data_IF_676692361967
#
_entry.id   IF_676692361967
#
_cell.length_a   1.000
_cell.length_b   1.000
_cell.length_c   1.000
_cell.angle_alpha   90.00
_cell.angle_beta   90.00
_cell.angle_gamma   90.00
#
_symmetry.space_group_name_H-M   'P 1'
#
loop_
_entity.id
_entity.type
_entity.pdbx_description
1 polymer ?
#
# COMPACT_ATOMS: atom_id res chain seq x y z
N UNK A 1 8.98 -14.99 1.75
CA UNK A 1 8.05 -13.75 0.95
C UNK A 1 9.10 -12.75 1.90
N UNK A 2 9.69 -11.74 1.47
CA UNK A 2 10.78 -10.40 1.32
C UNK A 2 9.79 -8.97 0.36
N UNK A 3 10.15 -8.01 0.83
CA UNK A 3 9.46 -6.70 0.69
C UNK A 3 11.16 -6.17 0.45
N UNK A 4 10.88 -5.09 -0.68
CA UNK A 4 12.06 -4.83 -1.45
C UNK A 4 11.97 -3.64 -1.52
N UNK A 5 10.52 -2.68 -2.42
CA UNK A 5 10.29 -1.36 -2.64
C UNK A 5 8.89 -1.05 -2.53
N UNK A 6 8.63 -0.33 -2.03
CA UNK A 6 6.90 0.14 -1.49
C UNK A 6 7.05 1.54 -2.13
N UNK A 7 6.12 1.64 -3.42
CA UNK A 7 5.97 2.81 -3.40
C UNK A 7 4.05 3.43 -3.99
N UNK A 8 4.20 4.52 -3.17
CA UNK A 8 2.24 4.70 -2.55
C UNK A 8 2.70 6.10 -4.08
N UNK A 9 1.61 6.24 -4.64
CA UNK A 9 1.63 7.01 -5.57
C UNK A 9 0.10 7.89 -5.15
N UNK A 10 -1.02 7.46 -4.41
CA UNK A 10 -1.68 7.89 -3.51
C UNK A 10 -2.06 7.55 -2.51
N UNK A 11 -1.85 8.08 -1.16
CA UNK A 11 -2.79 7.16 0.07
C UNK A 11 -2.74 7.55 0.89
N UNK A 12 -3.84 8.64 1.82
CA UNK A 12 -4.22 9.66 2.44
C UNK A 12 -3.33 11.06 2.17
N UNK A 13 -2.31 11.37 3.06
CA UNK A 13 -1.67 12.46 2.77
C UNK A 13 -0.15 11.96 2.03
N UNK A 14 -0.14 10.85 1.70
CA UNK A 14 1.30 10.07 1.15
C UNK A 14 1.05 10.45 -0.15
N UNK A 15 1.95 11.33 -0.93
CA UNK A 15 1.75 11.23 -2.41
C UNK A 15 3.35 10.76 -2.97
N UNK A 16 3.39 10.21 -4.02
CA UNK A 16 4.58 10.14 -5.00
C UNK A 16 5.63 9.33 -3.44
N UNK A 17 5.73 8.50 -2.55
CA UNK A 17 6.42 8.49 -1.63
C UNK A 17 6.56 6.81 -1.86
N UNK A 18 8.25 6.92 -2.09
CA UNK A 18 9.10 5.43 -2.00
C UNK A 18 9.81 5.35 -0.92
N UNK A 19 9.51 4.27 -0.42
CA UNK A 19 10.41 3.89 0.59
C UNK A 19 11.23 2.40 -0.17
N UNK A 20 12.70 2.64 0.12
CA UNK A 20 13.56 0.83 -0.29
C UNK A 20 13.73 0.60 1.19
N UNK A 21 13.27 -0.95 1.13
CA UNK A 21 14.14 -1.94 1.84
C UNK A 21 14.72 -2.59 1.65
N UNK A 22 15.79 -3.10 2.95
CA UNK A 22 17.02 -3.51 3.10
C UNK A 22 16.71 -5.50 3.34
N UNK A 23 17.49 -6.16 3.00
CA UNK A 23 17.14 -7.67 3.56
C UNK A 23 17.22 -7.93 5.14
N UNK A 24 17.56 -6.94 5.56
CA UNK A 24 17.59 -7.21 7.71
C UNK A 24 16.22 -6.54 8.41
N UNK A 25 16.71 -6.02 9.20
CA UNK A 25 16.25 -4.66 9.72
C UNK A 25 16.10 -3.64 9.62
N UNK A 26 14.36 -3.27 9.19
CA UNK A 26 14.38 -2.15 8.93
C UNK A 26 14.09 -1.40 9.88
N UNK A 27 14.12 -0.46 10.25
CA UNK A 27 13.38 0.62 11.35
C UNK A 27 13.38 2.16 10.86
N UNK A 28 12.15 2.18 10.68
CA UNK A 28 11.06 3.23 9.90
C UNK A 28 10.84 3.82 11.46
N UNK A 29 11.45 5.48 11.73
CA UNK A 29 11.76 6.38 12.05
C UNK A 29 10.80 7.31 11.77
N UNK A 30 10.59 8.71 12.49
CA UNK A 30 9.86 9.90 12.53
C UNK A 30 9.16 10.47 13.77
N UNK A 31 8.56 11.40 13.55
CA UNK A 31 7.89 11.96 14.35
C UNK A 31 6.03 11.50 14.26
N UNK A 32 5.50 11.81 15.47
CA UNK A 32 4.25 11.62 15.46
C UNK A 32 3.32 12.31 14.57
N UNK A 33 2.24 11.37 13.40
CA UNK A 33 1.70 12.19 12.43
C UNK A 33 2.96 11.69 11.11
N UNK A 34 4.02 11.22 11.36
CA UNK A 34 4.54 11.42 9.73
C UNK A 34 4.37 10.12 8.74
N UNK A 35 3.05 9.66 8.93
CA UNK A 35 2.70 8.75 8.19
C UNK A 35 3.10 7.34 8.24
N UNK A 36 3.92 6.59 9.60
CA UNK A 36 4.49 5.30 9.58
C UNK A 36 3.16 4.68 9.56
N UNK A 37 2.30 4.74 10.01
CA UNK A 37 1.32 3.61 10.71
C UNK A 37 0.58 4.04 9.66
N UNK A 38 0.60 5.04 8.41
CA UNK A 38 0.15 5.04 7.17
C UNK A 38 0.19 4.19 5.87
N UNK A 39 1.81 4.11 6.16
CA UNK A 39 2.73 2.93 5.43
C UNK A 39 2.62 1.25 5.73
N UNK A 40 2.11 1.68 7.04
CA UNK A 40 2.11 -0.11 7.43
C UNK A 40 0.38 -0.74 7.16
N UNK A 41 -0.50 0.69 6.62
CA UNK A 41 -1.86 0.38 6.75
C UNK A 41 -2.09 0.03 5.15
N UNK A 42 -0.71 0.73 4.14
CA UNK A 42 -1.05 0.63 2.69
C UNK A 42 -0.40 -0.92 2.67
N UNK A 43 0.61 -1.19 3.42
CA UNK A 43 1.01 -2.89 3.03
C UNK A 43 0.12 -3.47 2.76
N UNK A 44 -0.56 -3.43 4.75
CA UNK A 44 -1.62 -3.95 4.54
C UNK A 44 -2.48 -4.38 3.35
N UNK A 45 -3.20 -3.04 3.36
CA UNK A 45 -4.67 -3.15 2.25
C UNK A 45 -3.97 -3.61 0.33
N UNK A 46 -2.51 -3.27 0.26
CA UNK A 46 -1.99 -3.84 -1.05
C UNK A 46 -1.93 -5.85 -0.98
N UNK A 47 -2.16 -6.17 0.23
CA UNK A 47 -2.25 -7.88 -0.31
C UNK A 47 -3.19 -7.83 0.67
N UNK A 48 -4.37 -7.34 0.75
CA UNK A 48 -5.37 -8.12 1.37
C UNK A 48 -7.16 -7.15 1.47
N UNK A 49 -6.78 -6.30 0.56
CA UNK A 49 -7.57 -4.98 0.64
C UNK A 49 -8.01 -4.45 1.91
N UNK A 50 -9.44 -4.48 2.04
CA UNK A 50 -10.01 -4.01 3.25
C UNK A 50 -10.83 -4.93 3.90
N UNK A 51 -10.98 -4.99 4.76
CA UNK A 51 -11.99 -6.34 5.74
C UNK A 51 -13.21 -5.46 6.58
N UNK A 52 -13.27 -4.00 7.04
CA UNK A 52 -14.47 -3.54 7.26
C UNK A 52 -15.53 -3.04 6.65
N UNK A 53 -16.69 -3.33 6.43
CA UNK A 53 -17.66 -2.71 5.57
C UNK A 53 -18.69 -1.74 6.28
N UNK A 54 -18.03 -0.98 7.66
CA UNK A 54 -18.22 0.26 8.13
C UNK A 54 -18.39 1.10 7.66
N UNK A 55 -19.71 2.12 8.11
CA UNK A 55 -19.87 3.13 7.84
C UNK A 55 -18.90 4.33 8.64
N UNK A 56 -18.33 3.88 9.49
CA UNK A 56 -17.72 4.90 10.29
C UNK A 56 -16.11 4.87 9.74
N UNK A 57 -15.77 6.19 9.87
CA UNK A 57 -14.36 6.62 8.66
C UNK A 57 -13.52 5.86 9.38
N UNK A 58 -13.60 6.18 10.96
CA UNK A 58 -12.49 5.19 11.99
C UNK A 58 -12.13 4.11 11.85
N UNK A 59 -13.17 3.11 10.91
CA UNK A 59 -13.45 1.89 11.04
C UNK A 59 -13.10 1.87 9.54
N UNK A 60 -13.55 2.82 8.86
CA UNK A 60 -13.28 2.06 7.09
C UNK A 60 -11.83 2.62 6.57
N UNK A 61 -11.30 1.96 6.68
CA UNK A 61 -9.68 2.83 5.45
C UNK A 61 -9.85 3.40 4.59
N UNK A 62 -10.38 2.59 3.81
CA UNK A 62 -11.20 3.17 2.36
C UNK A 62 -11.02 4.89 2.24
N UNK A 63 -12.29 5.08 3.09
CA UNK A 63 -12.88 6.25 3.55
C UNK A 63 -11.51 6.97 4.39
N UNK A 64 -10.87 6.69 5.48
CA UNK A 64 -9.60 6.94 5.85
C UNK A 64 -8.70 7.40 5.37
N UNK A 65 -8.26 7.07 4.28
CA UNK A 65 -7.14 6.91 3.09
C UNK A 65 -7.05 7.84 2.01
N UNK A 66 -8.78 7.70 1.87
CA UNK A 66 -9.49 8.73 0.60
C UNK A 66 -8.44 9.77 0.23
N UNK A 67 -7.75 9.98 -1.00
CA UNK A 67 -7.32 11.74 -1.14
C UNK A 67 -8.18 12.60 -0.96
N UNK A 68 -8.07 13.94 -0.72
CA UNK A 68 -8.91 14.59 -0.47
C UNK A 68 -9.31 15.38 -1.83
N UNK A 69 -8.12 15.28 -3.02
CA UNK A 69 -8.33 15.91 -4.46
C UNK A 69 -8.95 15.21 -5.34
N UNK A 70 -9.66 13.15 -4.78
CA UNK A 70 -10.22 12.66 -5.62
C UNK A 70 -9.12 11.40 -6.40
N UNK A 71 -8.11 12.00 -6.27
CA UNK A 71 -7.24 10.98 -6.84
C UNK A 71 -7.54 9.43 -6.50
N UNK A 72 -7.25 8.42 -7.28
CA UNK A 72 -7.44 7.27 -6.73
C UNK A 72 -6.20 6.66 -5.95
N UNK A 73 -6.66 6.20 -4.82
CA UNK A 73 -5.48 5.78 -4.36
C UNK A 73 -4.97 4.83 -4.70
N UNK A 74 -3.79 4.40 -4.84
CA UNK A 74 -2.64 3.68 -5.75
C UNK A 74 -1.61 3.88 -5.40
N UNK A 75 -0.73 2.67 -5.29
CA UNK A 75 0.92 2.08 -5.62
C UNK A 75 1.15 0.77 -6.00
N UNK A 76 2.28 0.84 -5.67
CA UNK A 76 2.86 -0.65 -5.66
C UNK A 76 3.94 -1.74 -4.91
N UNK A 77 3.90 -2.92 -4.58
CA UNK A 77 4.85 -3.49 -4.04
C UNK A 77 5.59 -4.46 -4.34
N UNK A 78 6.72 -3.91 -4.96
CA UNK A 78 7.89 -5.24 -5.21
C UNK A 78 8.23 -5.91 -3.76
N UNK A 79 7.86 -7.38 -4.67
CA UNK A 79 8.21 -8.59 -2.93
C UNK A 79 9.18 -9.49 -3.44
N UNK A 80 10.32 -10.19 -3.15
CA UNK A 80 10.62 -11.38 -3.19
C UNK A 80 9.72 -12.60 -2.66
N UNK A 81 9.37 -13.68 -3.38
CA UNK A 81 8.86 -15.05 -3.15
C UNK A 81 8.98 -16.24 -4.09
N UNK A 82 9.65 -16.97 -3.43
CA UNK A 82 9.47 -18.56 -4.04
C UNK A 82 10.66 -18.52 -4.63
N UNK A 83 12.01 -17.85 -4.83
CA UNK A 83 13.14 -17.29 -5.47
C UNK A 83 12.73 -16.39 -6.71
N UNK A 84 11.63 -15.80 -7.02
CA UNK A 84 11.00 -15.34 -8.08
C UNK A 84 10.88 -13.40 -7.35
N UNK A 85 11.37 -12.78 -8.28
CA UNK A 85 10.88 -11.46 -8.39
C UNK A 85 9.42 -10.61 -9.06
N UNK A 86 8.39 -9.80 -7.85
CA UNK A 86 7.16 -9.73 -8.33
C UNK A 86 6.80 -8.26 -7.91
N UNK A 87 6.06 -7.29 -8.47
CA UNK A 87 5.12 -6.28 -8.71
C UNK A 87 4.06 -6.97 -8.26
N UNK A 88 3.33 -6.18 -7.26
CA UNK A 88 1.94 -6.11 -7.20
C UNK A 88 1.50 -4.63 -7.70
N UNK A 89 0.82 -4.10 -8.22
CA UNK A 89 0.38 -3.33 -8.50
C UNK A 89 -1.26 -3.52 -8.21
N UNK A 90 -1.66 -2.20 -7.47
CA UNK A 90 -3.35 -2.07 -7.06
C UNK A 90 -3.46 -0.17 -7.08
N UNK A 91 -4.93 -0.56 -8.18
CA UNK A 91 -5.74 1.12 -7.58
C UNK A 91 -6.85 0.66 -6.96
N UNK A 92 -7.24 1.16 -5.91
CA UNK A 92 -8.24 0.81 -5.49
C UNK A 92 -9.13 2.03 -5.61
N UNK A 93 -10.53 0.85 -5.84
CA UNK A 93 -11.95 1.21 -5.89
C UNK A 93 -12.57 1.59 -4.53
N UNK A 94 -13.74 2.00 -4.89
CA UNK A 94 -14.54 1.88 -3.83
C UNK A 94 -15.01 0.57 -3.22
N UNK A 95 -14.92 -0.38 -3.24
CA UNK A 95 -14.75 -1.77 -2.51
C UNK A 95 -13.92 -2.77 -2.73
N UNK A 96 -13.20 -3.60 -2.66
CA UNK A 96 -12.74 -4.84 -3.15
C UNK A 96 -13.26 -5.39 -4.38
N UNK A 97 -14.10 -5.83 -4.53
CA UNK A 97 -14.38 -6.04 -6.08
C UNK A 97 -14.02 -5.35 -6.75
N UNK A 98 -13.85 -3.58 -6.67
CA UNK A 98 -13.58 -2.75 -7.45
C UNK A 98 -12.37 -2.45 -7.96
N UNK A 99 -10.96 -2.77 -6.92
CA UNK A 99 -9.58 -2.55 -7.07
C UNK A 99 -9.70 -3.63 -8.25
N UNK A 100 -8.69 -2.63 -8.87
CA UNK A 100 -7.91 -3.40 -10.14
C UNK A 100 -6.18 -3.69 -9.54
N UNK A 101 -5.70 -4.62 -9.44
CA UNK A 101 -4.84 -5.69 -9.18
C UNK A 101 -4.08 -6.27 -10.37
N UNK A 102 -2.96 -5.99 -10.48
CA UNK A 102 -1.71 -6.30 -11.38
C UNK A 102 -0.71 -6.66 -11.01
N UNK A 103 -0.19 -8.01 -10.91
CA UNK A 103 1.06 -9.02 -10.43
C UNK A 103 2.13 -9.22 -11.32
N UNK A 104 3.27 -8.58 -11.86
CA UNK A 104 4.03 -9.02 -12.72
C UNK A 104 5.14 -9.61 -12.14
N UNK A 105 5.47 -10.39 -12.64
CA UNK A 105 6.79 -11.24 -12.40
C UNK A 105 7.59 -10.45 -13.53
N UNK A 106 8.94 -9.83 -12.68
CA UNK A 106 10.31 -9.25 -13.10
C UNK A 106 11.31 -9.76 -13.20
N UNK A 107 11.29 -11.29 -12.78
CA UNK A 107 12.98 -12.12 -13.19
C UNK A 107 12.33 -12.65 -15.01
N UNK A 108 11.00 -12.84 -15.40
CA UNK A 108 11.27 -13.21 -16.57
C UNK A 108 10.97 -11.73 -17.19
#
# INVERSE_FOLDING_TARGET
>A
MKLRTIYIKNFGKLKDFKLKLKPELNIICGNNESGKTTVMSFIKMMFYGTSCKSSDIGKNLRKKYAPWDGSPMSGYIEFEASGQEYRLEREFGNSNISDVITIWNLTT
#
